data_IF_699620941325
#
_entry.id   IF_699620941325
#
_cell.length_a   1.000
_cell.length_b   1.000
_cell.length_c   1.000
_cell.angle_alpha   90.00
_cell.angle_beta   90.00
_cell.angle_gamma   90.00
#
_symmetry.space_group_name_H-M   'P 1'
#
loop_
_entity.id
_entity.type
_entity.pdbx_description
1 polymer ?
#
# COMPACT_ATOMS: atom_id res chain seq x y z
N UNK A 1 8.03 12.61 -0.30
CA UNK A 1 7.60 11.58 0.37
C UNK A 1 6.59 11.96 1.23
N UNK A 2 5.44 11.71 1.15
CA UNK A 2 4.08 12.08 2.36
C UNK A 2 3.70 11.38 3.31
N UNK A 3 3.62 11.78 4.67
CA UNK A 3 3.12 11.14 5.65
C UNK A 3 1.76 10.54 4.99
N UNK A 4 1.97 8.63 5.38
CA UNK A 4 0.21 8.37 5.16
C UNK A 4 -0.31 8.32 6.31
N UNK A 5 -0.11 8.25 7.50
CA UNK A 5 -0.56 8.10 8.86
C UNK A 5 -1.10 9.52 9.34
N UNK A 6 -0.73 10.81 9.22
CA UNK A 6 -0.90 11.81 9.87
C UNK A 6 -2.26 12.00 9.03
N UNK A 7 -2.31 12.59 7.62
CA UNK A 7 -4.18 12.29 7.12
C UNK A 7 -5.09 11.61 7.80
N UNK A 8 -4.94 10.43 8.21
CA UNK A 8 -6.02 9.44 8.86
C UNK A 8 -6.54 9.91 9.86
N UNK A 9 -5.62 10.73 10.82
CA UNK A 9 -6.10 11.24 12.00
C UNK A 9 -6.91 13.01 11.37
N UNK A 10 -6.44 13.80 10.63
CA UNK A 10 -6.62 14.84 10.38
C UNK A 10 -8.12 14.43 9.65
N UNK A 11 -8.07 13.44 8.73
CA UNK A 11 -9.60 13.84 7.58
C UNK A 11 -10.42 12.58 8.19
N UNK A 12 -10.41 12.33 9.16
CA UNK A 12 -11.19 10.85 10.32
C UNK A 12 -12.63 11.07 9.29
N UNK A 13 -13.39 12.26 9.79
CA UNK A 13 -14.61 12.52 9.55
C UNK A 13 -15.08 12.46 7.63
N UNK A 14 -13.97 12.69 7.13
CA UNK A 14 -14.39 13.11 5.26
C UNK A 14 -13.77 11.47 4.95
N UNK A 15 -12.87 10.62 5.76
CA UNK A 15 -12.44 9.32 4.57
C UNK A 15 -13.88 7.88 4.79
N UNK A 16 -14.46 7.60 3.40
CA UNK A 16 -15.23 6.94 2.96
C UNK A 16 -14.80 6.08 2.30
N UNK A 17 -13.44 6.04 1.76
CA UNK A 17 -13.86 4.82 1.07
C UNK A 17 -11.72 4.83 1.14
N UNK A 18 -11.34 3.13 1.51
CA UNK A 18 -9.58 2.96 1.54
C UNK A 18 -8.98 2.19 0.21
N UNK A 19 -8.40 2.40 -0.24
CA UNK A 19 -7.18 1.28 -0.92
C UNK A 19 -6.21 1.06 -0.23
N UNK A 20 -5.84 -0.23 -0.33
CA UNK A 20 -4.74 -0.64 0.32
C UNK A 20 -3.63 -1.67 -1.14
N UNK A 21 -3.12 -0.33 -1.11
CA UNK A 21 -2.15 -0.46 -2.48
C UNK A 21 -0.43 -0.37 -1.56
N UNK A 22 0.70 -0.86 -2.04
CA UNK A 22 1.92 -0.77 -1.60
C UNK A 22 3.02 -0.29 -2.57
N UNK A 23 4.06 0.02 -2.51
CA UNK A 23 4.73 0.54 -3.04
C UNK A 23 6.61 0.24 -2.31
N UNK A 24 7.19 0.00 -3.10
CA UNK A 24 8.72 0.10 -2.46
C UNK A 24 9.80 1.37 -3.22
N UNK A 25 10.21 1.87 -2.50
CA UNK A 25 11.30 2.77 -3.02
C UNK A 25 12.66 2.40 -2.98
N UNK A 26 13.59 2.51 -4.02
CA UNK A 26 15.08 1.99 -3.82
C UNK A 26 15.58 3.19 -3.43
N UNK A 27 16.23 3.51 -1.86
CA UNK A 27 16.96 4.69 -1.50
C UNK A 27 18.39 5.20 -2.31
N UNK A 28 18.70 4.02 -3.05
CA UNK A 28 20.23 4.02 -3.43
C UNK A 28 19.80 4.60 -5.21
N UNK A 29 18.25 4.49 -5.99
CA UNK A 29 18.67 4.93 -6.94
C UNK A 29 17.73 6.40 -6.78
N UNK A 30 16.74 6.52 -5.71
CA UNK A 30 16.48 8.16 -5.03
C UNK A 30 17.65 9.00 -5.41
N UNK A 31 18.60 8.44 -4.49
CA UNK A 31 19.86 9.46 -4.29
C UNK A 31 20.69 9.78 -5.76
N UNK A 32 20.65 8.76 -6.62
CA UNK A 32 21.25 9.01 -7.73
C UNK A 32 20.72 9.92 -8.72
N UNK A 33 19.05 9.24 -8.37
CA UNK A 33 18.51 10.14 -10.08
C UNK A 33 17.62 11.61 -9.35
N UNK A 34 17.43 11.48 -7.63
CA UNK A 34 16.58 12.23 -7.23
C UNK A 34 15.18 12.75 -7.57
N UNK A 35 14.93 13.11 -6.87
CA UNK A 35 13.09 13.02 -6.59
C UNK A 35 12.26 13.65 -7.57
N UNK A 36 13.35 14.60 -8.54
CA UNK A 36 12.10 15.26 -10.14
C UNK A 36 12.25 14.54 -11.21
N UNK A 37 13.06 12.82 -10.76
CA UNK A 37 12.96 12.06 -11.57
C UNK A 37 11.96 11.47 -12.05
N UNK A 38 11.07 10.38 -13.15
CA UNK A 38 10.23 10.00 -13.08
C UNK A 38 10.04 8.95 -12.17
N UNK A 39 8.94 8.70 -11.06
CA UNK A 39 9.00 7.68 -10.39
C UNK A 39 9.77 6.81 -10.62
N UNK A 40 9.00 6.02 -11.38
CA UNK A 40 9.25 4.16 -11.29
C UNK A 40 10.83 4.57 -12.05
N UNK A 41 11.88 5.42 -11.38
CA UNK A 41 13.70 5.26 -11.57
C UNK A 41 13.73 4.54 -9.69
N UNK A 42 12.99 5.17 -9.45
CA UNK A 42 13.30 4.95 -7.90
C UNK A 42 12.23 4.49 -7.12
N UNK A 43 10.99 3.98 -7.62
CA UNK A 43 10.37 3.01 -6.79
C UNK A 43 9.55 2.15 -7.76
N UNK A 44 8.58 1.21 -7.04
CA UNK A 44 7.98 0.24 -7.69
C UNK A 44 6.77 -0.34 -7.21
N UNK A 45 5.92 -0.08 -7.69
CA UNK A 45 4.88 -0.61 -6.89
C UNK A 45 4.70 -2.03 -6.82
N UNK A 46 3.51 -2.06 -5.56
CA UNK A 46 3.94 -3.82 -4.47
C UNK A 46 2.65 -4.22 -4.33
N UNK A 47 2.51 -5.72 -3.93
CA UNK A 47 1.45 -5.90 -3.91
C UNK A 47 1.43 -5.56 -2.25
N UNK A 48 -0.27 -5.44 -1.92
CA UNK A 48 0.25 -5.14 0.22
C UNK A 48 1.08 -6.41 -0.02
N UNK A 49 1.99 -5.75 1.27
CA UNK A 49 2.78 -6.74 2.54
C UNK A 49 4.56 -6.71 1.40
N UNK A 50 4.62 -6.74 0.34
CA UNK A 50 5.93 -6.99 -0.20
C UNK A 50 6.61 -5.35 -0.27
N UNK A 51 5.94 -4.26 -0.19
CA UNK A 51 6.70 -2.66 -0.07
C UNK A 51 7.14 -2.36 1.19
N UNK A 52 7.15 -0.76 0.86
CA UNK A 52 7.44 -0.11 2.51
C UNK A 52 6.63 0.60 3.31
N UNK A 53 5.25 0.27 3.43
CA UNK A 53 4.20 0.20 3.74
C UNK A 53 4.00 -0.17 4.84
N UNK A 54 4.15 0.35 6.15
CA UNK A 54 3.91 -0.53 7.46
C UNK A 54 2.57 -0.24 7.76
N UNK A 55 1.91 -1.84 7.31
CA UNK A 55 0.28 -2.23 6.64
C UNK A 55 0.14 -2.67 8.66
N UNK A 56 0.67 -2.33 9.98
CA UNK A 56 0.93 -2.57 11.06
C UNK A 56 0.15 -1.61 11.76
N UNK A 57 0.85 -0.48 11.41
CA UNK A 57 0.26 0.61 11.55
C UNK A 57 -0.25 2.09 11.07
N UNK A 58 -0.94 1.24 9.58
CA UNK A 58 -1.65 1.81 8.79
C UNK A 58 -3.27 1.41 9.05
N UNK A 59 -3.22 -0.16 9.56
CA UNK A 59 -4.92 -0.50 10.28
C UNK A 59 -4.47 0.03 11.78
N UNK A 60 -3.99 0.19 12.07
CA UNK A 60 -4.22 0.55 13.18
C UNK A 60 -4.75 1.77 13.92
N UNK A 61 -4.35 3.22 13.05
CA UNK A 61 -4.50 3.91 12.68
C UNK A 61 -6.39 4.20 12.06
N UNK A 62 -6.35 3.28 11.19
CA UNK A 62 -8.28 3.08 11.33
C UNK A 62 -8.62 2.93 11.60
N UNK A 63 -8.42 1.70 13.00
CA UNK A 63 -8.80 1.36 13.72
C UNK A 63 -9.27 2.55 14.79
N UNK A 64 -7.88 3.22 15.59
CA UNK A 64 -8.14 4.45 15.74
C UNK A 64 -9.12 5.24 15.68
N UNK A 65 -9.41 5.58 14.44
CA UNK A 65 -10.48 6.74 14.06
C UNK A 65 -12.13 6.38 13.79
N UNK A 66 -11.85 4.88 13.91
CA UNK A 66 -13.54 4.41 14.06
C UNK A 66 -13.94 4.00 12.87
N UNK A 67 -12.86 3.72 11.97
CA UNK A 67 -13.24 3.63 10.24
C UNK A 67 -13.65 2.32 10.08
N UNK A 68 -14.99 1.99 9.69
CA UNK A 68 -15.72 0.48 9.53
C UNK A 68 -16.43 0.16 7.85
N UNK A 69 -15.77 1.37 7.40
CA UNK A 69 -16.16 1.20 5.62
C UNK A 69 -15.67 0.11 5.13
N UNK A 70 -15.56 0.20 3.43
CA UNK A 70 -14.78 -0.61 2.47
C UNK A 70 -13.36 -0.50 2.58
N UNK A 71 -12.73 -1.51 2.16
CA UNK A 71 -11.79 -1.11 1.95
C UNK A 71 -11.45 -2.43 0.64
N UNK A 72 -10.42 -1.82 -0.11
CA UNK A 72 -10.20 -2.41 -1.69
C UNK A 72 -8.33 -2.61 -1.67
N UNK A 73 -8.32 -3.89 -1.93
CA UNK A 73 -6.89 -4.40 -2.68
C UNK A 73 -6.62 -3.71 -4.05
N UNK A 74 -5.80 -3.37 -3.82
CA UNK A 74 -5.49 -2.54 -5.32
C UNK A 74 -4.14 -3.50 -5.80
N UNK A 75 -3.92 -4.26 -6.76
CA UNK A 75 -2.71 -5.01 -7.14
C UNK A 75 -1.95 -4.12 -8.23
N UNK A 76 -0.96 -3.89 -8.08
CA UNK A 76 -0.22 -3.43 -9.43
C UNK A 76 1.01 -4.19 -9.31
N UNK A 77 1.63 -4.96 -9.65
CA UNK A 77 3.07 -5.52 -9.21
C UNK A 77 3.99 -6.25 -9.97
N UNK A 78 4.53 -5.99 -10.94
CA UNK A 78 5.32 -6.83 -12.37
C UNK A 78 5.63 -7.78 -11.84
N UNK A 79 5.96 -8.30 -11.21
CA UNK A 79 6.55 -9.68 -10.53
C UNK A 79 4.87 -10.89 -10.74
N UNK A 80 3.71 -9.92 -10.65
CA UNK A 80 2.44 -10.85 -10.93
C UNK A 80 0.94 -10.28 -11.78
N UNK A 81 1.96 -9.84 -12.85
CA UNK A 81 1.09 -9.29 -14.13
C UNK A 81 1.17 -10.15 -15.52
N UNK A 82 2.11 -10.90 -15.71
CA UNK A 82 2.12 -11.96 -16.59
C UNK A 82 1.47 -13.02 -17.22
N UNK A 83 0.82 -13.37 -15.85
CA UNK A 83 -0.29 -14.13 -16.17
C UNK A 83 -1.64 -14.27 -15.37
N UNK A 84 -2.71 -14.64 -15.78
CA UNK A 84 -3.87 -14.45 -14.59
C UNK A 84 -3.40 -15.18 -13.66
N UNK A 85 -3.23 -16.60 -13.40
CA UNK A 85 -2.89 -17.11 -12.59
C UNK A 85 -2.35 -16.60 -11.14
N UNK A 86 -1.26 -15.95 -11.78
CA UNK A 86 -0.09 -14.82 -10.95
C UNK A 86 -1.05 -13.83 -10.55
N UNK A 87 -2.15 -12.93 -11.23
CA UNK A 87 -2.91 -12.04 -10.66
C UNK A 87 -3.97 -12.72 -9.28
N UNK A 88 -4.41 -14.04 -9.71
CA UNK A 88 -5.39 -14.07 -8.85
C UNK A 88 -4.23 -14.55 -7.44
N UNK A 89 -3.53 -15.36 -7.88
CA UNK A 89 -2.78 -15.47 -6.72
C UNK A 89 -2.26 -14.36 -5.84
N UNK A 90 -1.73 -13.25 -6.24
CA UNK A 90 -1.51 -11.85 -5.82
C UNK A 90 -2.43 -11.38 -4.65
N UNK A 91 -3.63 -11.71 -5.47
CA UNK A 91 -5.27 -11.20 -4.25
C UNK A 91 -5.07 -11.63 -3.33
N UNK A 92 -4.84 -13.67 -3.22
CA UNK A 92 -5.12 -14.45 -2.29
C UNK A 92 -4.14 -13.83 -1.17
N UNK A 93 -2.68 -13.75 -1.73
CA UNK A 93 -1.70 -13.36 -1.33
C UNK A 93 -1.75 -11.83 -0.55
N UNK A 94 -2.32 -10.81 -0.85
CA UNK A 94 -2.81 -9.67 -0.05
C UNK A 94 -3.57 -9.79 0.77
N UNK A 95 -4.38 -10.82 0.14
CA UNK A 95 -5.74 -10.67 1.31
C UNK A 95 -5.55 -11.69 2.82
N UNK A 96 -4.56 -12.80 2.50
CA UNK A 96 -3.96 -13.46 3.22
C UNK A 96 -3.28 -12.82 4.34
N UNK A 97 -1.75 -11.64 4.05
CA UNK A 97 -1.26 -10.74 4.41
C UNK A 97 -2.41 -9.63 5.22
N UNK A 98 -2.99 -8.73 4.59
CA UNK A 98 -3.68 -8.13 5.33
C UNK A 98 -4.59 -8.65 6.59
N UNK A 99 -4.97 -9.73 6.32
CA UNK A 99 -6.27 -9.80 7.38
C UNK A 99 -5.62 -10.15 8.62
N UNK A 100 -4.01 -10.75 8.89
CA UNK A 100 -3.50 -10.48 10.03
C UNK A 100 -3.75 -9.83 11.04
N UNK A 101 -4.33 -8.48 10.32
CA UNK A 101 -4.42 -7.22 11.01
C UNK A 101 -6.25 -6.63 11.71
N UNK A 102 -6.45 -7.72 10.68
CA UNK A 102 -8.27 -7.32 11.18
C UNK A 102 -8.82 -8.44 11.72
N UNK A 103 -9.69 -7.94 12.85
CA UNK A 103 -9.89 -8.52 13.81
C UNK A 103 -11.62 -9.31 13.21
#
# INVERSE_FOLDING_TARGET
MIDYIRPLYEFKDKIFHVHYKDIKIYKDKLESCGIMAYPLEYMSPKIPGLGDVDWGKYVSALTDIGYDGYTCIEIEDKAFEDSKEKVENSLILSKRYLEQFVI
#
